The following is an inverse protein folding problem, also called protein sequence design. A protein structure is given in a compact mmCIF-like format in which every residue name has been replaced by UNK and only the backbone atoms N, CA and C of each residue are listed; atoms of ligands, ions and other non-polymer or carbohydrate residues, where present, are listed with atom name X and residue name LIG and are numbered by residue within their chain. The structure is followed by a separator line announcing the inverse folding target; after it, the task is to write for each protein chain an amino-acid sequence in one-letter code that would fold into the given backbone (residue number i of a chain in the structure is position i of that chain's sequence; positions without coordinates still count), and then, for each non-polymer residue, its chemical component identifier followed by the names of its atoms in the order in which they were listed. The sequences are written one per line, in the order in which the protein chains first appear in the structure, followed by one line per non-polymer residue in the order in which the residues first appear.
data_IF_254973974419
#
_entry.id   IF_254973974419
#
_cell.length_a   1.000
_cell.length_b   1.000
_cell.length_c   1.000
_cell.angle_alpha   90.00
_cell.angle_beta   90.00
_cell.angle_gamma   90.00
#
_symmetry.space_group_name_H-M   'P 1'
#
loop_
_entity.id
_entity.type
_entity.pdbx_description
1 polymer ?
#
# COMPACT_ATOMS: atom_id res chain seq x y z
N UNK A 1 -20.93 40.43 -12.68
CA UNK A 1 -21.97 40.06 -10.77
C UNK A 1 -20.86 39.31 -9.91
N UNK A 2 -20.11 40.13 -8.62
CA UNK A 2 -19.63 39.91 -7.71
C UNK A 2 -19.95 38.65 -7.40
N UNK A 3 -19.19 37.48 -7.12
CA UNK A 3 -19.48 36.64 -6.35
C UNK A 3 -19.79 37.15 -4.96
N UNK A 4 -20.60 36.60 -4.14
CA UNK A 4 -20.45 36.81 -2.93
C UNK A 4 -19.88 35.51 -1.94
N UNK A 5 -18.75 36.65 -1.18
CA UNK A 5 -18.51 34.92 -0.08
C UNK A 5 -18.84 34.37 0.46
N UNK A 6 -19.20 32.97 0.29
CA UNK A 6 -20.52 31.81 1.01
C UNK A 6 -19.57 31.82 2.65
N UNK A 7 -20.42 31.47 3.40
CA UNK A 7 -19.89 31.91 4.83
C UNK A 7 -19.34 30.07 5.21
N UNK A 8 -18.72 29.74 6.08
CA UNK A 8 -18.19 28.65 6.73
C UNK A 8 -19.61 27.20 6.73
N UNK A 9 -20.51 27.65 6.76
CA UNK A 9 -21.87 26.66 6.73
C UNK A 9 -21.78 26.36 5.36
N UNK A 10 -21.17 26.76 4.45
CA UNK A 10 -21.83 26.24 3.24
C UNK A 10 -20.75 25.59 2.23
N UNK A 11 -20.08 25.07 2.69
CA UNK A 11 -19.11 24.17 2.73
C UNK A 11 -19.63 23.02 2.33
N UNK A 12 -19.32 21.69 1.10
CA UNK A 12 -20.02 20.59 1.19
C UNK A 12 -18.97 20.17 2.64
N UNK A 13 -20.10 19.31 3.36
CA UNK A 13 -19.58 18.46 4.48
C UNK A 13 -18.52 17.81 4.36
N UNK A 14 -18.03 16.92 3.45
CA UNK A 14 -16.99 15.81 2.78
C UNK A 14 -15.75 16.76 2.92
N UNK A 15 -15.75 17.66 2.74
CA UNK A 15 -14.13 18.73 2.75
C UNK A 15 -14.39 19.36 4.01
N UNK A 16 -14.90 19.91 4.87
CA UNK A 16 -14.72 19.86 5.98
C UNK A 16 -14.86 18.85 7.15
N UNK A 17 -14.81 17.64 7.58
CA UNK A 17 -14.70 16.58 7.63
C UNK A 17 -12.99 16.50 7.77
N UNK A 18 -12.55 16.62 6.31
CA UNK A 18 -11.26 15.89 5.76
C UNK A 18 -10.25 16.96 6.58
N UNK A 19 -11.04 17.89 6.36
CA UNK A 19 -9.58 18.95 7.37
C UNK A 19 -9.81 18.92 8.57
N UNK A 20 -11.06 18.80 9.32
CA UNK A 20 -11.17 18.80 10.45
C UNK A 20 -10.20 17.33 11.45
N UNK A 21 -10.29 16.53 10.26
CA UNK A 21 -9.95 15.14 10.45
C UNK A 21 -8.32 15.26 10.82
N UNK A 22 -7.68 16.01 9.29
CA UNK A 22 -6.47 16.13 9.33
C UNK A 22 -5.74 17.35 10.16
N UNK A 23 -7.10 18.13 10.75
CA UNK A 23 -6.09 18.84 12.19
C UNK A 23 -6.53 18.41 13.30
N UNK A 24 -7.34 17.40 13.72
CA UNK A 24 -7.53 16.16 14.52
C UNK A 24 -6.08 15.45 14.51
N UNK A 25 -5.49 15.09 13.85
CA UNK A 25 -4.62 14.07 13.15
C UNK A 25 -2.64 15.13 13.59
N UNK A 26 -3.62 16.44 13.40
CA UNK A 26 -2.02 17.04 13.65
C UNK A 26 -1.92 17.39 15.53
N UNK A 27 -3.30 17.67 15.60
CA UNK A 27 -3.11 18.10 17.74
C UNK A 27 -3.31 16.50 18.46
N UNK A 28 -3.71 15.42 17.61
CA UNK A 28 -4.10 14.42 18.26
C UNK A 28 -5.12 14.10 19.34
N UNK A 29 -4.95 13.46 20.60
CA UNK A 29 -6.02 13.31 21.46
C UNK A 29 -5.98 14.15 22.81
N UNK A 30 -4.92 15.50 22.28
CA UNK A 30 -4.36 16.41 23.34
C UNK A 30 -2.91 16.77 23.30
N UNK A 31 -2.26 15.41 22.72
CA UNK A 31 -0.96 15.15 22.72
C UNK A 31 0.56 16.04 21.82
N UNK A 32 -0.14 16.62 20.74
CA UNK A 32 0.61 17.22 20.09
C UNK A 32 1.19 15.97 18.49
N UNK A 33 1.44 14.75 19.69
CA UNK A 33 2.19 13.97 18.74
C UNK A 33 1.41 13.37 17.15
N UNK A 34 0.51 13.48 16.99
CA UNK A 34 -0.67 12.61 16.25
C UNK A 34 0.47 12.40 15.16
N UNK A 35 0.85 13.19 14.02
CA UNK A 35 1.64 13.41 13.12
C UNK A 35 2.78 12.31 13.01
N UNK A 36 3.55 12.41 14.34
CA UNK A 36 4.68 11.48 14.77
C UNK A 36 4.06 9.69 14.72
N UNK A 37 2.84 10.13 15.31
CA UNK A 37 2.05 8.14 15.38
C UNK A 37 1.67 7.71 13.68
N UNK A 38 1.30 8.94 13.22
CA UNK A 38 0.83 8.95 11.53
C UNK A 38 2.34 8.48 11.01
N UNK A 39 3.28 9.05 11.09
CA UNK A 39 4.61 8.81 10.37
C UNK A 39 4.69 7.42 10.42
N UNK A 40 5.03 7.10 11.82
CA UNK A 40 5.39 5.69 12.45
C UNK A 40 4.34 4.53 11.89
N UNK A 41 3.27 4.83 11.67
CA UNK A 41 1.74 3.69 11.06
C UNK A 41 2.59 4.15 9.87
N UNK A 42 2.69 5.05 9.30
CA UNK A 42 3.09 4.72 7.32
C UNK A 42 4.49 3.96 7.45
N UNK A 43 5.05 4.24 8.41
CA UNK A 43 6.37 2.85 7.94
C UNK A 43 6.31 1.86 7.99
N UNK A 44 5.44 1.60 9.53
CA UNK A 44 5.22 0.35 9.77
C UNK A 44 4.19 -0.93 8.44
N UNK A 45 3.56 0.12 8.04
CA UNK A 45 2.87 -0.32 6.43
C UNK A 45 3.78 -0.46 5.33
N UNK A 46 4.53 0.42 5.07
CA UNK A 46 5.04 0.54 3.79
C UNK A 46 6.59 -0.69 4.39
N UNK A 47 6.48 -1.37 5.62
CA UNK A 47 8.09 -2.18 5.56
C UNK A 47 7.32 -3.58 5.80
N UNK A 48 6.32 -3.40 6.40
CA UNK A 48 5.65 -5.05 6.25
C UNK A 48 4.83 -4.84 4.64
N UNK A 49 4.48 -4.40 3.71
CA UNK A 49 4.47 -4.36 2.50
C UNK A 49 5.52 -4.91 1.71
N UNK A 50 6.78 -4.42 1.95
CA UNK A 50 8.22 -4.52 1.79
C UNK A 50 8.54 -6.22 2.07
N UNK A 51 8.12 -6.27 3.17
CA UNK A 51 8.78 -8.02 4.02
C UNK A 51 7.96 -9.05 2.95
N UNK A 52 6.30 -8.35 3.24
CA UNK A 52 5.62 -9.55 2.05
C UNK A 52 5.84 -9.95 1.18
N UNK A 53 5.76 -8.55 0.20
CA UNK A 53 6.65 -8.41 -1.10
C UNK A 53 7.93 -9.60 -1.68
N UNK A 54 9.10 -9.27 -0.32
CA UNK A 54 10.19 -10.12 -0.65
C UNK A 54 9.44 -11.53 0.06
N UNK A 55 9.28 -11.41 0.99
CA UNK A 55 8.82 -13.21 1.26
C UNK A 55 7.96 -13.90 0.13
N UNK A 56 7.34 -13.49 -0.44
CA UNK A 56 6.54 -13.62 -1.74
C UNK A 56 7.17 -14.42 -3.10
N UNK A 57 8.40 -13.94 -3.57
CA UNK A 57 9.13 -13.48 -4.26
C UNK A 57 10.30 -14.74 -3.85
N UNK A 58 11.03 -15.04 -2.69
CA UNK A 58 11.46 -15.59 -2.22
C UNK A 58 10.85 -16.47 -2.25
N UNK A 59 9.71 -17.01 -1.75
CA UNK A 59 8.98 -18.23 -1.71
C UNK A 59 8.99 -18.88 -2.79
N UNK A 60 8.66 -17.93 -4.10
CA UNK A 60 8.23 -18.54 -5.20
C UNK A 60 9.46 -19.11 -5.71
N UNK A 61 10.74 -18.44 -5.63
CA UNK A 61 11.86 -18.63 -5.78
C UNK A 61 12.87 -20.19 -5.31
N UNK A 62 12.37 -20.23 -3.97
CA UNK A 62 12.32 -21.96 -3.62
C UNK A 62 11.45 -22.59 -4.40
N UNK A 63 10.06 -22.62 -4.22
CA UNK A 63 9.31 -23.23 -5.41
C UNK A 63 9.84 -23.57 -6.31
N UNK A 64 10.10 -22.69 -7.46
CA UNK A 64 10.98 -22.82 -8.50
C UNK A 64 11.91 -24.14 -8.32
N UNK A 65 12.83 -23.55 -7.33
CA UNK A 65 14.21 -24.60 -7.57
C UNK A 65 14.08 -26.10 -6.64
N UNK A 66 12.48 -26.05 -6.25
CA UNK A 66 12.19 -27.79 -6.11
C UNK A 66 12.09 -28.61 -6.95
N UNK A 67 11.84 -28.05 -7.97
CA UNK A 67 12.31 -28.63 -9.79
C UNK A 67 13.60 -29.34 -10.48
N UNK A 68 14.19 -28.47 -9.57
CA UNK A 68 15.95 -27.99 -10.27
C UNK A 68 16.63 -29.20 -9.80
N UNK A 69 16.81 -30.10 -10.75
CA UNK A 69 16.98 -32.13 -10.04
C UNK A 69 18.95 -31.87 -10.24
N UNK A 70 19.23 -30.62 -10.23
CA UNK A 70 20.56 -30.26 -10.16
C UNK A 70 21.01 -29.77 -8.69
N UNK A 71 20.21 -28.89 -8.29
CA UNK A 71 20.01 -28.42 -6.68
C UNK A 71 20.25 -29.80 -5.71
N UNK A 72 21.45 -29.67 -5.21
CA UNK A 72 21.55 -30.72 -4.20
C UNK A 72 20.77 -29.70 -2.58
N UNK A 73 20.53 -28.74 -2.64
CA UNK A 73 19.71 -28.00 -1.57
C UNK A 73 18.58 -27.45 -1.61
N UNK A 74 17.76 -27.28 -2.88
CA UNK A 74 16.75 -27.34 -2.93
C UNK A 74 15.77 -28.19 -3.54
N UNK A 75 16.76 -29.46 -4.06
CA UNK A 75 15.80 -30.23 -5.34
C UNK A 75 14.82 -30.97 -3.96
N UNK A 76 13.18 -31.28 -4.60
CA UNK A 76 12.41 -31.69 -3.33
C UNK A 76 11.85 -31.24 -2.15
N UNK A 77 12.74 -30.20 -1.74
CA UNK A 77 13.00 -29.67 0.01
C UNK A 77 11.57 -29.37 -0.19
N UNK A 78 10.93 -28.85 -0.78
CA UNK A 78 9.79 -28.03 -0.68
C UNK A 78 8.75 -29.03 -0.92
N UNK A 79 8.38 -30.15 -1.67
CA UNK A 79 8.18 -31.30 -2.07
C UNK A 79 7.78 -32.11 -0.39
N UNK A 80 8.52 -32.04 0.09
CA UNK A 80 9.14 -32.77 1.84
C UNK A 80 8.55 -32.17 2.65
N UNK A 81 8.87 -30.84 2.92
CA UNK A 81 7.89 -29.78 3.40
C UNK A 81 6.64 -30.46 3.49
N UNK A 82 5.81 -30.12 2.21
CA UNK A 82 4.10 -30.13 2.13
C UNK A 82 3.59 -32.04 2.19
N UNK A 83 4.75 -33.02 2.07
CA UNK A 83 4.83 -34.21 2.53
C UNK A 83 3.94 -34.29 3.89
N UNK A 84 5.59 -33.73 4.31
CA UNK A 84 5.17 -33.78 6.53
C UNK A 84 4.34 -32.97 6.75
N UNK A 85 3.23 -31.71 6.11
CA UNK A 85 2.11 -30.91 6.29
C UNK A 85 1.07 -32.32 5.93
N UNK A 86 1.18 -32.82 5.07
CA UNK A 86 0.06 -33.87 4.79
C UNK A 86 0.05 -35.19 5.94
N UNK A 87 1.44 -35.64 6.45
CA UNK A 87 1.80 -36.46 7.36
C UNK A 87 0.66 -35.66 8.77
N UNK A 88 1.50 -34.53 9.08
CA UNK A 88 0.77 -34.23 10.36
C UNK A 88 -1.18 -33.74 10.61
N UNK A 89 -1.51 -33.27 9.34
CA UNK A 89 -2.78 -33.30 9.13
C UNK A 89 -3.57 -34.42 9.12
N UNK A 90 -3.35 -35.56 8.43
CA UNK A 90 -3.39 -37.27 8.78
C UNK A 90 -3.31 -37.59 10.24
N UNK A 91 -2.62 -37.08 11.26
CA UNK A 91 -3.13 -37.15 12.95
C UNK A 91 -4.18 -36.33 12.84
N UNK A 92 -4.32 -35.44 12.69
CA UNK A 92 -5.45 -34.73 13.26
C UNK A 92 -7.21 -35.42 12.77
N UNK A 93 -7.09 -36.44 11.98
CA UNK A 93 -8.52 -36.58 11.35
C UNK A 93 -9.13 -35.80 10.63
N UNK A 94 -8.96 -34.69 10.00
CA UNK A 94 -9.43 -33.56 9.60
C UNK A 94 -10.19 -33.52 8.03
N UNK A 95 -10.60 -34.18 7.42
CA UNK A 95 -10.44 -34.85 6.14
C UNK A 95 -10.33 -33.80 5.13
N UNK A 96 -11.15 -32.21 5.64
CA UNK A 96 -11.09 -31.27 4.78
C UNK A 96 -9.76 -30.66 4.69
N UNK A 97 -8.96 -31.21 5.93
CA UNK A 97 -7.26 -30.13 5.76
C UNK A 97 -6.35 -31.33 5.10
N UNK A 98 -7.02 -32.58 5.73
CA UNK A 98 -5.86 -33.83 4.62
C UNK A 98 -6.07 -33.45 2.74
N UNK A 99 -7.28 -33.02 2.68
CA UNK A 99 -7.91 -32.97 1.46
C UNK A 99 -7.26 -31.81 0.68
N UNK A 100 -7.21 -30.28 1.14
CA UNK A 100 -6.35 -29.28 1.02
C UNK A 100 -4.99 -29.27 1.21
N UNK A 101 -4.58 -29.92 2.13
CA UNK A 101 -3.22 -30.47 2.04
C UNK A 101 -2.55 -31.32 0.70
N UNK A 102 -3.39 -32.09 0.51
CA UNK A 102 -2.79 -33.17 -0.53
C UNK A 102 -3.12 -32.03 -1.96
N UNK A 103 -4.12 -31.43 -2.18
CA UNK A 103 -4.78 -30.69 -3.28
C UNK A 103 -2.88 -29.82 -3.08
N UNK A 104 -2.56 -28.57 -2.42
CA UNK A 104 -1.75 -27.76 -2.38
C UNK A 104 0.00 -29.10 -2.58
N UNK A 105 -0.27 -29.97 -2.24
CA UNK A 105 1.16 -30.85 -2.89
C UNK A 105 1.20 -31.25 -4.39
N UNK A 106 0.03 -31.39 -4.92
CA UNK A 106 -0.43 -32.29 -6.16
C UNK A 106 -0.36 -30.75 -7.21
N UNK A 107 -0.94 -29.70 -6.67
CA UNK A 107 -0.78 -28.39 -7.37
C UNK A 107 0.89 -27.92 -7.76
N UNK A 108 1.30 -27.49 -6.60
CA UNK A 108 2.85 -27.57 -6.33
C UNK A 108 3.76 -28.44 -7.37
N UNK A 109 3.41 -29.79 -7.21
CA UNK A 109 4.12 -31.00 -8.07
C UNK A 109 4.13 -30.28 -9.23
N UNK A 110 2.49 -30.58 -9.88
CA UNK A 110 2.53 -30.03 -11.71
C UNK A 110 2.86 -28.49 -12.01
N UNK A 111 2.46 -27.78 -11.35
CA UNK A 111 3.44 -26.59 -11.76
C UNK A 111 4.83 -26.63 -11.84
N UNK A 112 5.61 -27.11 -10.88
CA UNK A 112 7.02 -26.91 -10.82
C UNK A 112 7.53 -27.86 -11.35
N UNK A 113 7.41 -29.15 -11.07
CA UNK A 113 8.05 -30.12 -12.06
C UNK A 113 8.37 -30.38 -13.03
N UNK A 114 6.95 -30.28 -13.79
CA UNK A 114 6.88 -30.85 -15.29
C UNK A 114 7.63 -29.50 -15.78
N UNK A 115 7.86 -27.95 -15.40
CA UNK A 115 8.53 -27.27 -16.10
C UNK A 115 9.70 -27.49 -16.66
N UNK A 116 9.76 -27.17 -18.10
CA UNK A 116 11.17 -27.24 -18.62
C UNK A 116 12.22 -26.80 -18.21
N UNK A 117 13.56 -26.91 -18.60
CA UNK A 117 14.58 -26.38 -17.80
C UNK A 117 14.83 -24.50 -18.49
N UNK A 118 14.27 -24.29 -19.40
CA UNK A 118 14.04 -22.80 -20.09
C UNK A 118 13.29 -22.04 -19.00
N UNK A 119 12.12 -22.67 -19.49
CA UNK A 119 10.78 -22.16 -18.74
C UNK A 119 10.98 -21.67 -17.09
N UNK A 120 11.73 -22.67 -16.30
CA UNK A 120 12.28 -22.50 -15.03
C UNK A 120 13.21 -21.25 -15.20
N UNK A 121 13.89 -21.30 -16.15
CA UNK A 121 15.24 -20.63 -16.03
C UNK A 121 14.75 -18.91 -16.21
N UNK A 122 13.59 -19.04 -17.51
CA UNK A 122 12.93 -17.22 -17.44
C UNK A 122 12.57 -17.02 -16.39
N UNK A 123 11.25 -17.88 -15.87
CA UNK A 123 10.34 -17.96 -14.21
C UNK A 123 11.60 -17.07 -13.49
N UNK A 124 13.05 -17.95 -12.96
CA UNK A 124 13.64 -17.89 -12.14
C UNK A 124 14.52 -15.97 -12.39
N UNK A 125 14.93 -15.76 -13.36
CA UNK A 125 14.96 -14.36 -14.18
C UNK A 125 14.23 -13.71 -14.05
N UNK A 126 12.63 -13.89 -14.19
CA UNK A 126 11.94 -12.77 -14.12
C UNK A 126 11.97 -12.51 -12.22
N UNK A 127 12.23 -13.35 -11.61
CA UNK A 127 12.11 -12.87 -9.74
C UNK A 127 12.90 -12.45 -9.56
N UNK A 128 14.34 -12.97 -10.01
CA UNK A 128 15.69 -11.77 -10.04
C UNK A 128 15.59 -10.48 -10.45
N UNK A 129 14.66 -10.09 -11.33
CA UNK A 129 14.53 -9.03 -11.91
C UNK A 129 13.43 -8.09 -10.89
N UNK A 130 12.56 -8.73 -10.27
CA UNK A 130 11.67 -8.39 -9.30
C UNK A 130 11.85 -7.88 -8.47
N UNK A 131 13.11 -9.02 -7.66
CA UNK A 131 13.62 -9.07 -6.43
C UNK A 131 14.73 -7.46 -6.64
N UNK A 132 15.48 -7.05 -8.24
CA UNK A 132 16.24 -5.91 -7.69
C UNK A 132 14.97 -4.73 -8.00
N UNK A 133 13.86 -4.58 -8.51
CA UNK A 133 13.08 -3.70 -8.92
C UNK A 133 12.40 -3.27 -7.06
N UNK A 134 12.35 -4.54 -6.47
CA UNK A 134 11.99 -4.22 -5.10
C UNK A 134 12.56 -3.77 -4.20
N UNK A 135 13.94 -3.72 -4.54
CA UNK A 135 15.46 -3.27 -3.73
C UNK A 135 15.08 -2.02 -3.85
N UNK A 136 15.42 -1.45 -5.44
CA UNK A 136 15.10 -0.18 -5.48
C UNK A 136 14.51 0.73 -5.20
N UNK A 137 13.14 0.27 -4.86
CA UNK A 137 11.65 0.79 -4.32
C UNK A 137 11.76 0.69 -2.88
N UNK A 138 12.28 -0.37 -2.24
CA UNK A 138 12.54 -0.37 -1.21
C UNK A 138 13.95 0.60 -0.32
N UNK A 139 14.59 1.15 -1.46
CA UNK A 139 15.74 2.59 -1.64
C UNK A 139 14.99 4.00 -1.55
N UNK A 140 14.19 3.77 -2.34
CA UNK A 140 13.50 4.97 -2.57
C UNK A 140 12.28 5.44 -1.38
N UNK A 141 11.47 4.62 -1.15
CA UNK A 141 10.77 4.18 0.30
C UNK A 141 11.35 4.49 1.67
N UNK A 142 12.65 3.75 1.57
CA UNK A 142 13.56 4.17 2.69
C UNK A 142 13.98 5.86 2.79
N UNK A 143 14.44 6.38 1.85
CA UNK A 143 14.57 8.04 1.41
C UNK A 143 12.80 8.39 1.81
N UNK A 144 12.26 7.91 1.97
CA UNK A 144 10.71 9.01 2.39
C UNK A 144 10.32 8.55 3.88
N UNK A 145 10.97 7.15 4.37
CA UNK A 145 10.63 6.99 5.84
C UNK A 145 11.19 7.10 7.03
N UNK A 146 12.51 7.00 5.87
CA UNK A 146 13.89 6.68 6.83
C UNK A 146 14.11 5.36 7.99
N UNK A 147 15.54 4.79 7.85
CA UNK A 147 15.38 3.59 8.14
C UNK A 147 15.49 3.03 9.69
N UNK A 148 15.93 4.36 10.64
CA UNK A 148 15.54 4.19 11.85
C UNK A 148 15.14 5.37 12.85
N UNK A 149 15.56 6.28 13.84
CA UNK A 149 15.17 7.36 14.41
C UNK A 149 14.91 8.26 13.71
N UNK A 150 15.24 8.78 12.23
CA UNK A 150 14.54 9.95 11.82
C UNK A 150 13.71 9.22 10.86
N UNK A 151 12.46 9.65 11.36
CA UNK A 151 11.26 9.83 9.85
C UNK A 151 11.19 10.85 8.81
N UNK A 152 11.74 10.90 8.12
CA UNK A 152 11.75 12.11 7.41
C UNK A 152 10.02 12.89 6.92
N UNK A 153 9.66 11.71 6.58
CA UNK A 153 7.95 11.97 6.72
C UNK A 153 7.23 12.68 7.70
N UNK A 154 7.84 12.55 9.14
CA UNK A 154 7.14 13.39 9.92
C UNK A 154 7.75 15.21 9.33
N UNK A 155 8.49 15.60 8.46
CA UNK A 155 8.32 16.86 8.29
C UNK A 155 7.60 17.24 7.38
N UNK A 156 7.66 16.34 6.13
CA UNK A 156 7.23 16.26 5.17
C UNK A 156 5.38 16.71 5.69
N UNK A 157 4.80 15.89 6.61
CA UNK A 157 3.67 15.84 7.24
C UNK A 157 3.48 16.90 7.86
N UNK A 158 4.37 17.42 8.98
CA UNK A 158 4.41 18.68 9.09
C UNK A 158 3.97 20.28 8.61
N UNK A 159 5.03 19.90 7.58
CA UNK A 159 5.06 20.80 6.80
C UNK A 159 3.85 20.92 5.50
N UNK A 160 3.32 19.92 5.04
CA UNK A 160 1.60 19.49 4.20
C UNK A 160 0.88 20.52 5.55
N UNK A 161 0.95 19.66 6.57
CA UNK A 161 -0.32 20.03 7.61
C UNK A 161 -0.11 21.64 8.27
N UNK A 162 1.07 22.36 8.38
CA UNK A 162 1.05 23.78 8.18
C UNK A 162 0.82 24.77 7.42
N UNK A 163 1.29 24.08 6.17
CA UNK A 163 0.61 24.44 4.91
C UNK A 163 -0.47 24.93 4.42
N UNK A 164 -1.38 23.81 5.39
CA UNK A 164 -2.63 23.33 5.00
C UNK A 164 -3.18 24.51 5.98
N UNK A 165 -2.99 24.77 7.28
CA UNK A 165 -3.84 25.56 8.18
C UNK A 165 -3.71 26.89 7.61
N UNK A 166 -2.21 27.52 7.52
CA UNK A 166 -1.93 29.09 7.08
C UNK A 166 -3.16 29.14 5.50
N UNK A 167 -2.98 28.14 4.54
CA UNK A 167 -3.72 27.90 3.68
C UNK A 167 -5.27 28.59 3.74
N UNK A 168 -5.66 27.89 5.13
CA UNK A 168 -6.81 27.69 5.46
C UNK A 168 -7.58 29.13 6.13
N UNK A 169 -6.58 29.71 6.79
CA UNK A 169 -6.37 30.55 8.18
C UNK A 169 -6.76 30.25 9.53
N UNK A 170 -6.44 28.53 9.83
CA UNK A 170 -6.35 28.28 11.04
C UNK A 170 -6.40 28.60 11.91
N UNK A 171 -6.31 29.38 13.12
CA UNK A 171 -6.06 29.59 14.40
C UNK A 171 -5.98 28.65 15.52
N UNK A 172 -4.49 28.13 15.74
CA UNK A 172 -4.73 27.23 17.04
C UNK A 172 -5.21 27.74 18.47
N UNK A 173 -5.25 28.94 18.48
CA UNK A 173 -5.64 29.78 19.83
C UNK A 173 -7.00 29.64 20.18
N UNK A 174 -7.81 30.17 19.27
CA UNK A 174 -9.28 29.72 18.46
C UNK A 174 -9.78 28.47 18.61
N UNK A 175 -8.53 27.84 18.14
CA UNK A 175 -9.09 26.27 17.51
C UNK A 175 -10.15 26.72 16.44
N UNK A 176 -10.05 27.28 15.86
CA UNK A 176 -11.02 27.64 14.35
C UNK A 176 -10.57 28.65 14.07
N UNK A 177 -10.99 28.77 12.67
CA UNK A 177 -11.05 29.65 11.34
C UNK A 177 -10.93 31.47 11.43
N UNK A 178 -9.94 31.96 11.77
CA UNK A 178 -9.66 33.10 11.69
C UNK A 178 -10.23 34.42 10.61
N UNK A 179 -10.75 33.79 9.34
CA UNK A 179 -10.95 33.94 8.25
C UNK A 179 -9.67 34.98 7.27
N UNK A 180 -8.44 34.40 8.06
CA UNK A 180 -7.21 34.77 7.15
C UNK A 180 -6.68 33.84 6.00
N UNK A 181 -7.57 33.14 5.53
CA UNK A 181 -6.88 31.79 4.73
C UNK A 181 -7.86 32.25 3.56
N UNK A 182 -7.55 31.14 2.18
CA UNK A 182 -8.17 31.59 1.27
C UNK A 182 -9.90 31.67 1.38
N UNK A 183 -10.27 32.52 0.20
CA UNK A 183 -11.99 31.97 0.31
C UNK A 183 -12.42 30.84 0.21
N UNK A 184 -13.14 30.15 0.74
CA UNK A 184 -13.82 28.94 0.28
C UNK A 184 -14.26 28.32 -0.88
N UNK A 185 -14.65 29.60 -1.80
CA UNK A 185 -15.20 29.59 -2.70
C UNK A 185 -13.97 29.08 -4.34
N UNK A 186 -12.98 28.90 -3.77
CA UNK A 186 -11.75 28.29 -4.51
C UNK A 186 -10.86 27.20 -3.32
N UNK A 187 -11.88 26.67 -2.58
CA UNK A 187 -11.68 25.24 -1.69
C UNK A 187 -11.91 24.21 -2.69
N UNK A 188 -12.73 24.63 -3.76
CA UNK A 188 -13.58 23.22 -4.69
C UNK A 188 -12.22 23.26 -5.73
N UNK A 189 -11.45 24.22 -5.92
CA UNK A 189 -10.56 24.36 -7.04
C UNK A 189 -9.08 23.49 -6.25
N UNK A 190 -9.11 23.55 -5.26
CA UNK A 190 -7.78 23.24 -4.29
C UNK A 190 -8.29 21.22 -4.45
N UNK A 191 -9.41 21.20 -4.21
CA UNK A 191 -10.19 19.99 -4.38
C UNK A 191 -9.54 19.36 -5.03
N UNK A 192 -10.46 20.04 -6.78
CA UNK A 192 -10.45 19.54 -7.90
C UNK A 192 -8.16 19.56 -8.47
N UNK A 193 -7.97 20.36 -7.50
CA UNK A 193 -5.99 20.42 -7.61
C UNK A 193 -5.47 19.17 -7.41
N UNK A 194 -6.03 18.78 -5.94
CA UNK A 194 -5.41 17.17 -5.07
C UNK A 194 -5.82 16.35 -5.83
N UNK A 195 -7.12 16.47 -6.40
CA UNK A 195 -7.71 15.00 -7.54
C UNK A 195 -7.07 15.30 -8.93
N UNK A 196 -6.25 16.11 -9.61
CA UNK A 196 -6.06 16.17 -10.78
C UNK A 196 -4.21 16.10 -10.37
N UNK A 197 -3.77 16.25 -9.18
CA UNK A 197 -2.61 15.68 -8.55
C UNK A 197 -2.40 14.50 -8.29
N UNK A 198 -3.50 13.98 -8.06
CA UNK A 198 -4.00 12.31 -7.42
C UNK A 198 -3.89 11.15 -9.06
N UNK A 199 -4.91 11.96 -9.43
CA UNK A 199 -4.94 11.22 -10.96
C UNK A 199 -4.19 11.26 -11.65
N UNK A 200 -2.74 12.73 -11.61
CA UNK A 200 -1.62 12.59 -12.41
C UNK A 200 -1.01 11.48 -11.91
N UNK A 201 -0.50 11.55 -10.65
CA UNK A 201 0.26 10.32 -10.20
C UNK A 201 -0.04 9.05 -10.37
N UNK A 202 -1.93 8.63 -10.36
CA UNK A 202 -2.39 7.30 -10.52
C UNK A 202 -2.07 6.49 -11.92
N UNK A 203 -2.51 7.97 -12.86
CA UNK A 203 -2.21 7.44 -14.27
C UNK A 203 -0.57 7.77 -14.48
N UNK A 204 0.16 7.87 -13.96
CA UNK A 204 1.31 8.47 -14.69
C UNK A 204 1.91 6.68 -13.75
N UNK A 205 1.18 5.98 -12.78
CA UNK A 205 2.20 4.48 -12.58
C UNK A 205 0.68 3.65 -13.23
N UNK A 206 -0.38 3.69 -13.88
CA UNK A 206 -1.32 3.01 -14.11
C UNK A 206 -0.60 2.19 -15.02
N UNK A 207 0.15 1.90 -16.11
CA UNK A 207 1.19 1.49 -17.31
C UNK A 207 2.26 1.25 -16.89
N UNK A 208 2.91 0.90 -15.43
CA UNK A 208 3.77 0.64 -14.77
C UNK A 208 3.63 -1.07 -14.69
N UNK A 209 4.18 -1.89 -15.40
CA UNK A 209 3.96 -3.47 -15.26
C UNK A 209 4.20 -4.12 -13.37
N UNK A 210 4.64 -3.21 -12.64
CA UNK A 210 5.01 -3.49 -11.18
C UNK A 210 3.53 -3.21 -10.56
N UNK A 211 2.74 -2.38 -10.65
CA UNK A 211 1.56 -1.61 -10.42
C UNK A 211 0.18 -2.46 -10.51
N UNK A 212 0.35 -2.96 -12.07
CA UNK A 212 -0.65 -4.34 -12.26
C UNK A 212 -1.07 -5.58 -11.81
N UNK A 213 0.21 -5.85 -11.09
CA UNK A 213 0.25 -7.06 -10.37
C UNK A 213 0.01 -6.81 -8.85
N UNK A 214 -0.59 -5.42 -8.23
CA UNK A 214 -0.56 -5.42 -7.00
C UNK A 214 -2.70 -5.07 -6.89
N UNK A 215 -3.11 -4.47 -7.52
CA UNK A 215 -4.44 -4.35 -8.14
C UNK A 215 -5.63 -5.69 -8.15
N UNK A 216 -4.45 -7.05 -8.95
CA UNK A 216 -5.40 -8.60 -8.67
C UNK A 216 -5.63 -9.22 -6.91
N UNK A 217 -5.15 -8.14 -5.94
CA UNK A 217 -5.25 -8.52 -4.63
C UNK A 217 -6.18 -7.81 -3.83
N UNK A 218 -6.76 -6.91 -4.54
CA UNK A 218 -7.65 -6.08 -3.33
C UNK A 218 -8.94 -5.41 -3.66
N UNK A 219 -10.01 -6.19 -2.68
CA UNK A 219 -11.02 -6.08 -3.06
C UNK A 219 -11.96 -4.53 -2.77
N UNK A 220 -11.13 -3.31 -2.40
CA UNK A 220 -11.36 -2.04 -2.58
C UNK A 220 -11.95 -1.00 -3.48
N UNK A 221 -12.23 -1.63 -4.47
CA UNK A 221 -12.47 -0.56 -6.05
C UNK A 221 -13.78 -0.02 -6.06
N UNK A 222 -14.89 -0.58 -5.33
CA UNK A 222 -16.57 -0.92 -5.55
C UNK A 222 -17.12 0.87 -4.57
N UNK A 223 -16.15 1.44 -3.47
CA UNK A 223 -17.08 2.36 -2.90
C UNK A 223 -17.05 3.88 -3.89
N UNK A 224 -16.04 4.06 -4.04
CA UNK A 224 -15.59 5.79 -4.67
C UNK A 224 -16.13 6.39 -6.38
N UNK A 225 -16.55 5.21 -7.02
CA UNK A 225 -17.13 5.45 -8.48
C UNK A 225 -18.64 4.96 -8.59
N UNK A 226 -19.57 5.80 -8.15
CA UNK A 226 -20.27 5.81 -8.62
C UNK A 226 -20.65 6.77 -9.23
N UNK A 227 -21.13 7.03 -11.00
CA UNK A 227 -21.26 7.98 -11.92
C UNK A 227 -22.45 8.99 -11.13
N UNK A 228 -22.32 9.42 -11.16
CA UNK A 228 -23.57 11.03 -10.94
C UNK A 228 -23.85 11.22 -12.33
N UNK A 229 -24.67 10.71 -12.73
CA UNK A 229 -25.31 10.93 -14.16
C UNK A 229 -26.13 12.30 -14.04
N UNK A 230 -25.47 12.77 -15.20
CA UNK A 230 -25.77 14.69 -15.12
C UNK A 230 -27.16 14.37 -16.04
N UNK A 231 -28.33 14.13 -15.99
CA UNK A 231 -29.88 14.62 -17.28
C UNK A 231 -29.53 16.52 -16.21
#
# INVERSE_FOLDING_TARGET
MVRQPKKLTDCPENLRESIDWLIQVKHGNGNGKGLDELAKALKKLIGEAIQSATDSLINRETELKCGDKYSTEHHNKHCEKLQKEIEKEKESKDEDKISKAKSNYNNHYNEVHYLTEDARGKALGDIEERQKTLKDLQGKLEGFIGKEKDNPATEILKNLTDGLEKFLGFNPSSKGYDGSGIVYSDLDRLCDGVMAFLHGVLSGVKDDDAVNLLIFSMPFYTCFFSPILIS
#
